data_IF_314031011795
#
_entry.id   IF_314031011795
#
_cell.length_a   1.000
_cell.length_b   1.000
_cell.length_c   1.000
_cell.angle_alpha   90.00
_cell.angle_beta   90.00
_cell.angle_gamma   90.00
#
_symmetry.space_group_name_H-M   'P 1'
#
loop_
_entity.id
_entity.type
_entity.pdbx_description
1 polymer ?
#
# COMPACT_ATOMS: atom_id res chain seq x y z
N UNK A 1 -13.00 22.24 4.31
CA UNK A 1 -12.15 23.53 4.39
C UNK A 1 -10.93 23.31 3.24
N UNK A 2 -10.76 24.30 1.76
CA UNK A 2 -10.03 24.14 1.56
C UNK A 2 -8.45 25.20 2.21
N UNK A 3 -7.50 24.10 2.18
CA UNK A 3 -6.62 24.67 2.93
C UNK A 3 -5.28 25.28 1.72
N UNK A 4 -5.56 26.56 1.18
CA UNK A 4 -5.05 26.95 0.32
C UNK A 4 -3.30 27.12 0.62
N UNK A 5 -3.46 27.51 2.16
CA UNK A 5 -1.64 27.41 2.79
C UNK A 5 -1.36 26.29 3.01
N UNK A 6 -1.45 25.04 2.47
CA UNK A 6 -0.60 23.73 2.28
C UNK A 6 0.51 23.89 0.85
N UNK A 7 -0.16 24.57 0.00
CA UNK A 7 0.89 24.63 -1.16
C UNK A 7 2.37 25.61 -1.47
N UNK A 8 2.01 26.87 -0.69
CA UNK A 8 3.00 27.75 -0.49
C UNK A 8 4.35 27.12 0.00
N UNK A 9 5.14 26.96 -0.63
CA UNK A 9 6.68 26.58 0.19
C UNK A 9 6.85 27.65 1.12
N UNK A 10 7.21 26.84 2.10
CA UNK A 10 7.92 28.00 3.33
C UNK A 10 8.78 28.36 3.17
N UNK A 11 9.76 28.16 1.78
CA UNK A 11 10.94 29.11 1.33
C UNK A 11 10.51 30.26 0.88
N UNK A 12 9.36 30.58 0.11
CA UNK A 12 8.88 31.70 -0.60
C UNK A 12 8.32 32.20 0.96
N UNK A 13 7.98 32.09 1.24
CA UNK A 13 7.70 32.87 2.81
C UNK A 13 8.91 33.62 3.51
N UNK A 14 9.65 32.51 3.45
CA UNK A 14 11.72 33.13 4.19
C UNK A 14 12.05 34.11 3.55
N UNK A 15 11.98 33.92 1.61
CA UNK A 15 12.90 34.43 0.91
C UNK A 15 12.29 36.47 1.04
N UNK A 16 10.60 36.25 1.37
CA UNK A 16 9.89 37.39 1.34
C UNK A 16 10.30 38.30 2.82
N UNK A 17 10.48 37.23 3.94
CA UNK A 17 10.47 38.00 5.15
C UNK A 17 12.27 38.33 5.10
N UNK A 18 13.35 37.79 4.09
CA UNK A 18 14.67 38.16 3.80
C UNK A 18 14.89 39.49 3.51
N UNK A 19 14.25 39.65 2.38
CA UNK A 19 13.96 41.01 1.32
C UNK A 19 13.17 42.13 2.27
N UNK A 20 12.30 41.87 2.99
CA UNK A 20 11.66 42.79 3.64
C UNK A 20 12.58 43.23 5.46
N UNK A 21 13.37 42.00 5.56
CA UNK A 21 14.36 42.18 6.71
C UNK A 21 15.72 43.33 6.33
N UNK A 22 16.07 43.10 5.22
CA UNK A 22 16.96 43.75 4.55
C UNK A 22 16.71 45.21 3.98
N UNK A 23 15.54 45.44 3.74
CA UNK A 23 14.30 46.57 3.73
C UNK A 23 14.82 47.52 4.91
N UNK A 24 14.04 46.65 5.82
CA UNK A 24 13.51 46.84 7.72
C UNK A 24 15.49 48.11 8.65
N UNK A 25 16.46 46.83 7.81
CA UNK A 25 17.98 47.43 8.37
C UNK A 25 18.61 48.67 7.68
N UNK A 26 18.21 49.12 6.79
CA UNK A 26 18.08 50.59 6.17
C UNK A 26 17.57 51.79 7.03
N UNK A 27 16.00 51.53 7.32
CA UNK A 27 15.45 52.35 8.55
C UNK A 27 15.92 52.28 10.12
N UNK A 28 15.76 51.00 10.48
CA UNK A 28 15.83 50.08 11.64
C UNK A 28 16.65 49.07 12.05
N UNK A 29 17.49 49.34 11.95
CA UNK A 29 18.65 48.16 12.41
C UNK A 29 17.89 46.79 13.70
N UNK A 30 17.70 47.58 14.19
CA UNK A 30 16.67 46.42 15.19
C UNK A 30 15.46 45.87 14.88
N UNK A 31 14.95 46.48 14.03
CA UNK A 31 13.49 46.15 13.53
C UNK A 31 14.22 44.83 12.46
N UNK A 32 14.92 45.31 11.73
CA UNK A 32 15.12 44.08 10.67
C UNK A 32 16.04 43.02 11.26
N UNK A 33 16.80 43.31 12.06
CA UNK A 33 17.18 41.85 13.01
C UNK A 33 15.81 40.97 13.38
N UNK A 34 15.19 41.53 13.99
CA UNK A 34 13.84 41.11 14.67
C UNK A 34 13.48 40.06 13.32
N UNK A 35 13.04 40.79 12.04
CA UNK A 35 12.62 40.14 11.59
C UNK A 35 13.45 39.12 10.36
N UNK A 36 14.43 39.21 10.51
CA UNK A 36 15.73 38.30 9.53
C UNK A 36 16.07 36.69 10.72
N UNK A 37 15.89 37.17 12.40
CA UNK A 37 16.10 36.10 12.94
C UNK A 37 14.09 35.06 13.12
N UNK A 38 13.25 35.85 12.45
CA UNK A 38 12.35 35.52 12.71
C UNK A 38 12.51 34.14 11.08
N UNK A 39 12.90 34.94 10.08
CA UNK A 39 13.41 34.34 8.86
C UNK A 39 13.91 33.04 9.27
N UNK A 40 15.34 33.02 10.10
CA UNK A 40 16.18 32.40 10.43
C UNK A 40 15.19 31.30 11.22
N UNK A 41 14.46 31.37 12.04
CA UNK A 41 13.65 30.52 12.94
C UNK A 41 13.10 29.91 12.07
N UNK A 42 12.36 30.03 10.86
CA UNK A 42 11.35 29.56 10.01
C UNK A 42 12.23 28.57 8.66
N UNK A 43 13.65 29.13 8.76
CA UNK A 43 14.12 27.83 7.81
C UNK A 43 14.67 26.90 8.83
N UNK A 44 14.99 26.96 10.37
CA UNK A 44 15.56 25.83 11.08
C UNK A 44 14.18 25.32 11.53
N UNK A 45 13.36 25.44 11.17
CA UNK A 45 12.05 24.85 12.25
C UNK A 45 12.54 23.22 11.28
N UNK A 46 12.44 21.92 11.92
CA UNK A 46 12.40 21.04 11.15
C UNK A 46 11.05 20.56 9.87
N UNK A 47 11.36 20.48 8.34
CA UNK A 47 10.74 20.09 7.56
C UNK A 47 10.18 19.08 8.20
N UNK A 48 8.63 18.92 8.85
CA UNK A 48 7.56 17.90 9.24
C UNK A 48 7.72 17.05 7.64
N UNK A 49 8.78 15.36 8.18
CA UNK A 49 9.45 14.76 6.74
C UNK A 49 7.96 14.16 6.15
N UNK A 50 7.40 14.59 5.28
CA UNK A 50 6.78 13.72 4.40
C UNK A 50 7.05 12.57 4.07
N UNK A 51 7.09 11.37 5.20
CA UNK A 51 7.72 10.70 4.30
C UNK A 51 7.90 10.39 2.76
N UNK A 52 9.15 10.23 2.65
CA UNK A 52 9.36 10.24 0.86
C UNK A 52 8.69 8.82 0.29
N UNK A 53 7.46 8.79 -0.67
CA UNK A 53 6.95 7.69 -1.45
C UNK A 53 7.84 5.89 -1.24
N UNK A 54 9.17 6.36 -1.50
CA UNK A 54 10.09 5.39 -1.41
C UNK A 54 10.27 4.89 0.03
N UNK A 55 9.98 5.43 1.32
CA UNK A 55 10.09 4.72 2.36
C UNK A 55 9.19 4.17 2.72
N UNK A 56 7.62 5.09 2.01
CA UNK A 56 6.47 3.74 2.61
C UNK A 56 6.79 2.69 1.71
N UNK A 57 6.89 2.57 0.15
CA UNK A 57 7.49 1.29 -0.31
C UNK A 57 8.38 0.50 0.43
N UNK A 58 9.30 0.74 1.03
CA UNK A 58 10.17 0.18 1.57
C UNK A 58 9.74 -0.76 3.01
N UNK A 59 8.86 0.17 3.86
CA UNK A 59 8.18 -0.48 4.85
C UNK A 59 6.98 -1.37 4.50
N UNK A 60 6.28 -1.18 3.51
CA UNK A 60 5.49 -2.30 2.83
C UNK A 60 6.44 -3.52 2.40
N UNK A 61 7.43 -3.78 1.64
CA UNK A 61 8.14 -4.93 1.37
C UNK A 61 8.66 -5.68 2.77
N UNK A 62 9.17 -4.71 3.81
CA UNK A 62 9.19 -4.90 4.86
C UNK A 62 8.69 -5.93 5.60
N UNK A 63 7.31 -5.49 5.55
CA UNK A 63 6.11 -5.90 6.17
C UNK A 63 5.60 -7.39 5.44
N UNK A 64 5.98 -7.23 4.37
CA UNK A 64 5.80 -8.23 3.22
C UNK A 64 6.99 -9.43 3.63
N UNK A 65 8.18 -9.20 3.79
CA UNK A 65 9.13 -10.05 4.21
C UNK A 65 8.95 -10.66 5.72
N UNK A 66 8.49 -10.16 6.53
CA UNK A 66 7.60 -10.65 7.31
C UNK A 66 6.63 -11.46 7.34
N UNK A 67 5.82 -11.77 6.38
CA UNK A 67 4.98 -12.10 6.31
C UNK A 67 3.76 -11.48 6.58
N UNK A 68 3.32 -10.00 6.73
CA UNK A 68 2.17 -9.58 7.29
C UNK A 68 1.60 -9.00 5.48
N UNK A 69 0.81 -9.97 4.60
CA UNK A 69 0.30 -9.80 3.71
C UNK A 69 -0.62 -9.29 3.50
N UNK A 70 -1.29 -8.86 4.60
CA UNK A 70 -2.50 -8.02 4.35
C UNK A 70 -2.37 -6.43 4.49
N UNK A 71 -1.03 -5.55 4.22
CA UNK A 71 -0.88 -4.43 4.58
C UNK A 71 -1.03 -3.33 3.10
N UNK A 72 -0.88 -2.11 2.83
CA UNK A 72 -1.68 -1.95 1.80
C UNK A 72 -1.12 -0.20 1.76
N UNK A 73 -1.18 0.09 0.53
CA UNK A 73 -0.66 1.73 0.40
C UNK A 73 -1.85 1.98 -0.31
N UNK A 74 -2.18 2.72 0.47
CA UNK A 74 -3.64 3.56 0.17
C UNK A 74 -3.84 5.11 -0.49
N UNK A 75 -2.82 5.50 -0.50
CA UNK A 75 -2.77 6.86 -1.04
C UNK A 75 -2.00 7.00 -2.17
N UNK A 76 -2.22 7.93 -3.85
CA UNK A 76 -1.57 7.64 -4.91
C UNK A 76 -0.36 8.40 -4.47
N UNK A 77 0.39 8.02 -5.19
CA UNK A 77 1.72 9.17 -5.25
C UNK A 77 1.37 9.89 -6.63
N UNK A 78 2.27 11.40 -6.61
CA UNK A 78 2.53 12.08 -7.85
C UNK A 78 3.39 11.39 -8.28
N UNK A 79 4.37 10.86 -8.15
CA UNK A 79 5.39 10.46 -8.98
C UNK A 79 5.14 9.45 -9.80
N UNK A 80 5.30 9.18 -11.32
CA UNK A 80 4.56 8.32 -11.69
C UNK A 80 5.01 6.81 -11.42
N UNK A 81 6.38 6.67 -11.37
CA UNK A 81 6.98 5.73 -11.10
C UNK A 81 7.00 4.88 -9.67
N UNK A 82 6.87 5.79 -8.38
CA UNK A 82 6.21 5.46 -7.41
C UNK A 82 4.71 4.73 -7.48
N UNK A 83 3.96 5.30 -8.34
CA UNK A 83 2.18 5.11 -8.58
C UNK A 83 2.20 3.30 -8.81
N UNK A 84 3.37 3.09 -10.31
CA UNK A 84 2.88 1.89 -10.27
C UNK A 84 3.49 1.50 -10.25
N UNK A 85 4.88 1.33 -8.89
CA UNK A 85 5.11 0.68 -8.26
C UNK A 85 4.45 0.29 -7.00
N UNK A 86 3.32 1.30 -6.53
CA UNK A 86 2.49 1.08 -4.87
C UNK A 86 1.20 0.10 -5.86
N UNK A 87 0.44 0.71 -7.56
CA UNK A 87 -0.72 -0.58 -7.81
C UNK A 87 -0.08 -1.53 -8.04
N UNK A 88 1.24 -1.85 -8.58
CA UNK A 88 1.71 -3.34 -8.56
C UNK A 88 1.78 -4.54 -7.46
N UNK A 89 2.26 -3.62 -6.28
CA UNK A 89 2.51 -4.08 -5.35
C UNK A 89 0.92 -4.70 -4.56
N UNK A 90 0.60 -3.63 -4.49
CA UNK A 90 -1.36 -3.66 -3.62
C UNK A 90 -1.77 -5.42 -4.99
N UNK A 91 -1.72 -4.71 -6.29
CA UNK A 91 -2.45 -6.08 -6.81
C UNK A 91 -1.88 -7.52 -6.59
N UNK A 92 -0.37 -7.34 -6.02
CA UNK A 92 0.20 -8.80 -6.10
C UNK A 92 -0.17 -9.66 -4.12
N UNK A 93 -0.15 -8.53 -3.46
CA UNK A 93 -0.75 -8.44 -2.40
C UNK A 93 -2.54 -9.36 -2.31
N UNK A 94 -2.97 -8.53 -2.98
CA UNK A 94 -4.38 -8.70 -3.12
C UNK A 94 -4.66 -10.42 -3.65
N UNK A 95 -4.08 -10.92 -4.98
CA UNK A 95 -4.11 -11.96 -5.50
C UNK A 95 -3.41 -13.12 -4.48
N UNK A 96 -2.46 -12.95 -3.63
CA UNK A 96 -1.86 -13.57 -2.99
C UNK A 96 -2.94 -13.77 -1.73
N UNK A 97 -3.17 -12.65 -1.55
CA UNK A 97 -4.86 -12.80 -0.02
C UNK A 97 -5.62 -13.77 -0.50
N UNK A 98 -6.42 -13.59 -1.93
CA UNK A 98 -7.31 -14.10 -2.84
C UNK A 98 -7.24 -16.03 -3.07
N UNK A 99 -5.59 -16.14 -3.47
CA UNK A 99 -5.49 -17.48 -4.18
C UNK A 99 -5.42 -17.88 -2.79
N UNK A 100 -5.16 -17.44 -1.35
CA UNK A 100 -4.82 -18.20 0.09
C UNK A 100 -6.36 -18.49 0.83
N UNK A 101 -7.36 -17.47 0.81
CA UNK A 101 -8.73 -17.44 0.99
C UNK A 101 -9.36 -18.23 -0.01
N UNK A 102 -9.50 -18.08 -1.46
CA UNK A 102 -9.75 -19.26 -2.21
C UNK A 102 -9.78 -20.81 -1.78
N UNK A 103 -7.99 -21.13 -1.42
CA UNK A 103 -7.53 -22.47 -1.26
C UNK A 103 -8.36 -22.86 0.05
N UNK A 104 -7.95 -21.68 1.16
CA UNK A 104 -8.56 -22.34 2.71
C UNK A 104 -10.08 -22.72 2.11
N UNK A 105 -10.59 -21.74 1.68
CA UNK A 105 -12.27 -21.98 1.43
C UNK A 105 -12.42 -23.40 0.64
N UNK A 106 -12.28 -23.71 -0.31
CA UNK A 106 -12.20 -24.92 -1.15
C UNK A 106 -12.00 -25.99 -0.21
N UNK A 107 -10.97 -25.81 0.36
CA UNK A 107 -10.91 -26.94 1.56
C UNK A 107 -11.59 -26.99 2.45
N UNK A 108 -11.41 -26.68 3.12
CA UNK A 108 -12.78 -26.55 4.42
C UNK A 108 -14.31 -26.76 3.87
N UNK A 109 -14.49 -26.62 2.44
CA UNK A 109 -15.50 -27.09 1.84
C UNK A 109 -15.55 -28.50 1.97
N UNK A 110 -14.36 -29.11 1.05
CA UNK A 110 -14.29 -30.61 0.51
C UNK A 110 -14.15 -31.57 1.88
N UNK A 111 -13.65 -30.48 2.98
CA UNK A 111 -14.10 -31.28 4.49
C UNK A 111 -15.30 -31.07 4.80
N UNK A 112 -16.00 -30.64 4.80
CA UNK A 112 -17.15 -30.80 5.12
C UNK A 112 -18.28 -31.61 4.19
N UNK A 113 -17.86 -31.94 3.05
CA UNK A 113 -18.56 -32.21 1.96
C UNK A 113 -19.37 -32.24 0.99
N UNK A 114 -18.65 -30.29 0.76
CA UNK A 114 -19.91 -29.67 0.00
C UNK A 114 -19.16 -29.29 -1.11
N UNK A 115 -19.17 -30.59 -2.20
CA UNK A 115 -18.23 -29.98 -3.47
C UNK A 115 -18.57 -29.48 -4.90
N UNK A 116 -19.84 -29.06 -4.29
CA UNK A 116 -20.18 -27.98 -5.53
C UNK A 116 -19.63 -26.80 -4.89
N UNK A 117 -18.55 -25.95 -3.96
CA UNK A 117 -18.30 -25.23 -3.88
C UNK A 117 -16.61 -25.19 -4.79
N UNK A 118 -16.71 -23.99 -6.03
CA UNK A 118 -15.57 -24.30 -6.98
C UNK A 118 -14.71 -23.14 -6.39
N UNK A 119 -13.28 -23.21 -6.66
CA UNK A 119 -12.33 -21.94 -6.55
C UNK A 119 -12.55 -20.60 -7.51
N UNK A 120 -12.50 -19.64 -7.18
CA UNK A 120 -12.69 -18.23 -7.75
C UNK A 120 -11.56 -17.72 -8.76
N UNK A 121 -11.51 -18.50 -9.74
CA UNK A 121 -10.16 -17.52 -10.92
C UNK A 121 -10.51 -16.35 -11.04
N UNK A 122 -11.56 -15.48 -11.64
CA UNK A 122 -11.44 -14.47 -11.75
C UNK A 122 -10.78 -13.52 -11.60
N UNK A 123 -10.24 -12.61 -12.12
CA UNK A 123 -9.05 -11.17 -12.04
C UNK A 123 -7.79 -11.94 -11.62
N UNK A 124 -7.48 -13.11 -10.99
CA UNK A 124 -6.34 -13.72 -10.63
C UNK A 124 -5.71 -13.95 -12.15
N UNK A 125 -3.94 -13.38 -12.26
CA UNK A 125 -3.27 -13.64 -13.03
C UNK A 125 -1.72 -14.37 -12.69
N UNK A 126 -1.63 -15.27 -13.77
CA UNK A 126 -0.29 -15.72 -13.90
C UNK A 126 0.10 -17.19 -13.33
N UNK A 127 0.97 -16.70 -12.28
CA UNK A 127 0.78 -18.73 -11.03
C UNK A 127 -0.06 -18.54 -10.35
N UNK A 128 -1.24 -17.70 -9.29
CA UNK A 128 -2.11 -17.59 -8.70
C UNK A 128 -3.36 -17.94 -9.55
N UNK A 129 -3.86 -17.96 -10.65
CA UNK A 129 -4.28 -18.25 -11.64
C UNK A 129 -4.49 -19.97 -11.80
N UNK A 130 -3.11 -20.25 -12.41
CA UNK A 130 -2.61 -21.58 -12.64
C UNK A 130 -3.18 -22.43 -11.42
N UNK A 131 -2.58 -21.86 -9.89
CA UNK A 131 -2.65 -22.90 -8.69
C UNK A 131 -4.21 -22.96 -8.34
N UNK A 132 -4.77 -21.82 -8.36
CA UNK A 132 -5.93 -22.38 -8.34
C UNK A 132 -7.36 -23.44 -9.06
N UNK A 133 -6.31 -23.53 -10.37
CA UNK A 133 -6.63 -24.41 -11.35
C UNK A 133 -6.65 -25.54 -10.81
N UNK A 134 -5.55 -25.82 -10.59
CA UNK A 134 -4.79 -27.00 -10.22
C UNK A 134 -5.03 -27.60 -8.97
N UNK A 135 -5.17 -26.65 -8.06
CA UNK A 135 -6.01 -26.65 -6.71
C UNK A 135 -7.57 -27.53 -6.79
N UNK A 136 -8.23 -26.77 -7.84
CA UNK A 136 -9.37 -27.76 -8.53
C UNK A 136 -9.55 -28.98 -8.17
N UNK A 137 -8.42 -28.85 -9.40
CA UNK A 137 -8.42 -30.10 -10.25
C UNK A 137 -7.86 -31.54 -8.88
N UNK A 138 -7.19 -31.57 -7.83
CA UNK A 138 -7.38 -31.90 -6.89
C UNK A 138 -7.96 -31.85 -6.31
N UNK A 139 -9.07 -30.75 -5.73
CA UNK A 139 -9.92 -31.32 -5.10
C UNK A 139 -11.62 -32.30 -5.80
N UNK A 140 -11.81 -32.02 -6.93
CA UNK A 140 -12.52 -33.20 -7.31
C UNK A 140 -11.78 -34.35 -7.46
N UNK A 141 -10.52 -34.25 -7.62
CA UNK A 141 -10.02 -36.15 -7.59
C UNK A 141 -10.73 -36.70 -6.27
N UNK A 142 -10.40 -35.59 -4.87
CA UNK A 142 -10.79 -36.18 -4.03
C UNK A 142 -12.11 -36.41 -3.40
N UNK A 143 -13.46 -35.71 -4.54
CA UNK A 143 -14.71 -35.92 -4.25
C UNK A 143 -14.67 -37.22 -5.08
N UNK A 144 -14.03 -37.59 -5.93
CA UNK A 144 -14.22 -38.23 -6.89
C UNK A 144 -14.18 -39.88 -6.42
N UNK A 145 -12.40 -40.13 -5.30
CA UNK A 145 -12.08 -41.03 -4.63
C UNK A 145 -13.20 -41.43 -3.21
N UNK A 146 -13.99 -40.16 -2.79
CA UNK A 146 -14.93 -40.37 -1.66
C UNK A 146 -16.16 -41.16 -1.86
N UNK A 147 -16.73 -40.76 -3.32
CA UNK A 147 -17.76 -41.37 -3.98
C UNK A 147 -17.61 -42.75 -3.95
N UNK A 148 -16.04 -43.25 -4.70
CA UNK A 148 -16.13 -44.40 -4.80
C UNK A 148 -15.64 -45.43 -3.89
N UNK A 149 -15.28 -44.75 -2.61
CA UNK A 149 -15.44 -45.66 -1.51
C UNK A 149 -16.68 -45.61 -0.79
N UNK A 150 -17.30 -44.66 -1.00
CA UNK A 150 -18.81 -44.95 -0.52
C UNK A 150 -19.54 -45.66 -1.10
N UNK A 151 -19.58 -45.98 -2.29
CA UNK A 151 -20.28 -46.67 -3.28
C UNK A 151 -19.75 -48.57 -3.06
N UNK A 152 -18.41 -48.64 -2.97
CA UNK A 152 -17.82 -49.91 -2.55
C UNK A 152 -17.83 -50.27 -0.66
N UNK A 153 -18.24 -49.25 -0.23
CA UNK A 153 -18.77 -49.50 1.34
C UNK A 153 -20.33 -49.86 1.28
N UNK A 154 -21.03 -49.97 0.44
CA UNK A 154 -22.12 -50.16 0.79
C UNK A 154 -22.94 -51.45 0.01
N UNK A 155 -21.50 -52.17 -1.07
CA UNK A 155 -21.73 -53.43 -1.42
C UNK A 155 -21.04 -54.77 -0.61
#
# INVERSE_FOLDING_TARGET
MNNLFSRFDRRYIAVALIVAGAAMTFWQAWAGAIVLALAAMLLLLPETRRRQPIDELKDLLHKVGDGQLVARLPHAYADPTCESMRANLNSALDQTETAFREILGGMEASANQRPWRRLQTTGMHGIFQRVLVQMQALLDNVDAAQVSVAREALL
#
